data_IF_457424705068
#
_entry.id   IF_457424705068
#
_cell.length_a   1.000
_cell.length_b   1.000
_cell.length_c   1.000
_cell.angle_alpha   90.00
_cell.angle_beta   90.00
_cell.angle_gamma   90.00
#
_symmetry.space_group_name_H-M   'P 1'
#
loop_
_entity.id
_entity.type
_entity.pdbx_description
1 polymer ?
#
# COMPACT_ATOMS: atom_id res chain seq x y z
N UNK A 1 -26.31 -25.87 -68.76
CA UNK A 1 -26.89 -24.58 -67.47
C UNK A 1 -26.18 -23.91 -67.70
N UNK A 2 -27.35 -22.77 -67.97
CA UNK A 2 -26.72 -21.42 -67.66
C UNK A 2 -27.35 -20.56 -67.00
N UNK A 3 -26.33 -19.96 -66.07
CA UNK A 3 -26.33 -19.41 -64.90
C UNK A 3 -26.94 -17.78 -64.91
N UNK A 4 -28.24 -17.71 -64.46
CA UNK A 4 -29.19 -16.71 -64.82
C UNK A 4 -28.11 -15.04 -64.62
N UNK A 5 -27.22 -15.30 -63.52
CA UNK A 5 -26.43 -14.32 -62.81
C UNK A 5 -25.24 -13.48 -62.89
N UNK A 6 -24.60 -13.83 -64.82
CA UNK A 6 -23.70 -13.02 -64.68
C UNK A 6 -24.06 -12.29 -66.02
N UNK A 7 -25.33 -12.12 -66.47
CA UNK A 7 -25.61 -11.07 -67.40
C UNK A 7 -25.88 -10.33 -67.20
N UNK A 8 -26.00 -9.39 -65.87
CA UNK A 8 -26.14 -8.05 -65.06
C UNK A 8 -24.85 -7.57 -64.80
N UNK A 9 -23.43 -8.17 -64.72
CA UNK A 9 -22.61 -7.73 -64.36
C UNK A 9 -21.79 -7.38 -65.27
N UNK A 10 -21.84 -8.52 -66.72
CA UNK A 10 -21.26 -8.23 -68.23
C UNK A 10 -21.71 -7.06 -68.94
N UNK A 11 -23.24 -6.42 -68.14
CA UNK A 11 -23.95 -5.22 -69.03
C UNK A 11 -23.36 -3.84 -68.50
N UNK A 12 -23.01 -3.97 -67.26
CA UNK A 12 -22.54 -2.85 -66.21
C UNK A 12 -21.55 -2.78 -66.67
N UNK A 13 -20.12 -3.88 -66.82
CA UNK A 13 -18.69 -3.71 -67.40
C UNK A 13 -18.53 -2.62 -68.57
N UNK A 14 -19.34 -3.14 -69.92
CA UNK A 14 -19.56 -2.91 -70.85
C UNK A 14 -19.84 -1.71 -71.19
N UNK A 15 -20.85 -1.03 -70.40
CA UNK A 15 -20.83 0.64 -70.38
C UNK A 15 -19.59 1.42 -69.61
N UNK A 16 -18.81 0.77 -68.75
CA UNK A 16 -17.97 1.71 -68.01
C UNK A 16 -16.22 1.44 -69.05
N UNK A 17 -16.20 0.50 -68.87
CA UNK A 17 -15.05 -0.08 -69.96
C UNK A 17 -15.02 -0.31 -72.08
N UNK A 18 -16.02 -0.12 -72.23
CA UNK A 18 -16.28 -0.58 -73.65
C UNK A 18 -15.94 -1.99 -73.92
N UNK A 19 -16.23 -2.28 -75.42
CA UNK A 19 -16.48 -3.60 -75.81
C UNK A 19 -14.74 -4.42 -75.15
N UNK A 20 -14.36 -4.60 -74.49
CA UNK A 20 -12.99 -5.18 -74.24
C UNK A 20 -13.05 -6.86 -75.00
N UNK A 21 -12.62 -6.50 -76.06
CA UNK A 21 -12.79 -7.96 -77.40
C UNK A 21 -11.36 -8.60 -76.71
N UNK A 22 -10.68 -9.41 -75.57
CA UNK A 22 -9.98 -10.17 -75.12
C UNK A 22 -9.99 -10.85 -76.17
N UNK A 23 -8.47 -11.16 -77.28
CA UNK A 23 -8.06 -12.43 -77.82
C UNK A 23 -6.94 -12.94 -76.96
N UNK A 24 -7.47 -14.25 -76.64
CA UNK A 24 -6.83 -14.75 -75.39
C UNK A 24 -5.15 -15.41 -76.72
N UNK A 25 -4.27 -14.80 -76.02
CA UNK A 25 -2.78 -15.68 -76.62
C UNK A 25 -2.74 -16.84 -76.84
N UNK A 26 -1.80 -17.30 -77.78
CA UNK A 26 -1.73 -18.66 -78.28
C UNK A 26 -1.33 -19.59 -77.77
N UNK A 27 -0.84 -19.13 -76.51
CA UNK A 27 -0.32 -20.09 -75.09
C UNK A 27 -1.40 -20.15 -74.71
N UNK A 28 -2.56 -19.60 -74.38
CA UNK A 28 -3.42 -19.70 -73.36
C UNK A 28 -4.52 -20.59 -73.96
N UNK A 29 -4.47 -20.68 -75.76
CA UNK A 29 -5.64 -21.65 -75.93
C UNK A 29 -4.86 -22.57 -76.30
N UNK A 30 -4.00 -23.23 -76.67
CA UNK A 30 -2.90 -24.38 -76.67
C UNK A 30 -3.10 -25.06 -75.50
N UNK A 31 -3.15 -24.21 -74.34
CA UNK A 31 -3.12 -24.95 -72.66
C UNK A 31 -4.20 -24.85 -72.68
N UNK A 32 -5.47 -24.26 -72.49
CA UNK A 32 -6.60 -24.88 -72.33
C UNK A 32 -6.85 -25.60 -73.50
N UNK A 33 -6.86 -25.81 -74.49
CA UNK A 33 -6.80 -27.39 -75.45
C UNK A 33 -6.74 -28.15 -74.86
N UNK A 34 -5.16 -28.51 -74.76
CA UNK A 34 -4.19 -29.34 -74.35
C UNK A 34 -5.24 -29.94 -73.03
N UNK A 35 -5.54 -28.93 -71.91
CA UNK A 35 -6.07 -29.34 -70.55
C UNK A 35 -7.31 -29.88 -71.27
N UNK A 36 -7.89 -29.93 -72.02
CA UNK A 36 -9.65 -30.21 -72.61
C UNK A 36 -9.45 -31.58 -72.60
N UNK A 37 -8.43 -31.53 -74.00
CA UNK A 37 -8.50 -33.04 -74.20
C UNK A 37 -7.86 -33.70 -73.39
N UNK A 38 -6.48 -33.67 -72.78
CA UNK A 38 -6.58 -34.40 -71.37
C UNK A 38 -7.54 -34.93 -70.43
N UNK A 39 -8.44 -33.96 -70.08
CA UNK A 39 -9.31 -34.18 -69.36
C UNK A 39 -10.54 -35.20 -69.55
N UNK A 40 -10.60 -35.21 -70.84
CA UNK A 40 -11.63 -35.66 -71.96
C UNK A 40 -11.31 -37.45 -72.24
N UNK A 41 -9.64 -37.20 -72.30
CA UNK A 41 -9.22 -38.46 -72.64
C UNK A 41 -9.09 -39.32 -71.30
N UNK A 42 -9.01 -38.97 -70.09
CA UNK A 42 -8.65 -39.45 -69.00
C UNK A 42 -9.49 -39.01 -67.53
N UNK A 43 -11.04 -38.91 -67.86
CA UNK A 43 -11.36 -38.22 -66.80
C UNK A 43 -11.16 -38.39 -65.16
N UNK A 44 -10.96 -40.17 -64.93
CA UNK A 44 -10.82 -40.71 -63.72
C UNK A 44 -9.44 -39.73 -63.06
N UNK A 45 -8.20 -40.00 -64.38
CA UNK A 45 -6.92 -39.16 -63.72
C UNK A 45 -6.84 -37.69 -62.71
N UNK A 46 -7.95 -37.34 -63.50
CA UNK A 46 -7.97 -36.07 -63.29
C UNK A 46 -8.69 -35.51 -62.32
N UNK A 47 -10.07 -36.41 -62.02
CA UNK A 47 -10.73 -36.43 -60.74
C UNK A 47 -9.60 -36.98 -59.55
N UNK A 48 -9.08 -37.68 -59.90
CA UNK A 48 -7.80 -38.04 -58.65
C UNK A 48 -6.80 -37.21 -58.15
N UNK A 49 -6.33 -36.71 -59.60
CA UNK A 49 -5.20 -35.49 -59.33
C UNK A 49 -6.36 -33.84 -58.14
N UNK A 50 -7.42 -33.99 -59.04
CA UNK A 50 -8.10 -32.75 -57.78
C UNK A 50 -8.30 -32.99 -56.97
N UNK A 51 -8.44 -34.21 -56.48
CA UNK A 51 -8.73 -35.00 -55.20
C UNK A 51 -7.73 -35.22 -54.01
N UNK A 52 -6.15 -35.07 -55.35
CA UNK A 52 -4.70 -35.39 -54.18
C UNK A 52 -5.25 -33.74 -54.29
N UNK A 53 -5.11 -32.54 -54.75
CA UNK A 53 -4.37 -31.29 -54.21
C UNK A 53 -5.50 -30.74 -53.13
N UNK A 54 -7.04 -31.18 -53.19
CA UNK A 54 -7.52 -30.35 -52.40
C UNK A 54 -7.95 -31.26 -51.09
N UNK A 55 -6.94 -32.79 -51.32
CA UNK A 55 -6.22 -32.93 -49.76
C UNK A 55 -4.98 -32.35 -49.34
N UNK A 56 -4.08 -31.96 -49.88
CA UNK A 56 -2.99 -31.34 -49.68
C UNK A 56 -3.45 -29.67 -49.70
N UNK A 57 -3.82 -29.46 -50.23
CA UNK A 57 -4.33 -27.75 -49.32
C UNK A 57 -5.38 -28.17 -48.12
N UNK A 58 -6.06 -28.92 -47.70
CA UNK A 58 -6.98 -28.99 -46.38
C UNK A 58 -5.81 -29.45 -45.46
N UNK A 59 -4.72 -30.25 -46.03
CA UNK A 59 -3.57 -30.56 -44.87
C UNK A 59 -2.56 -29.59 -44.71
N UNK A 60 -2.48 -28.58 -45.54
CA UNK A 60 -1.80 -27.33 -45.36
C UNK A 60 -2.22 -26.51 -44.32
N UNK A 61 -4.04 -25.94 -44.33
CA UNK A 61 -4.50 -25.13 -44.17
C UNK A 61 -4.49 -25.37 -42.35
N UNK A 62 -5.34 -26.86 -41.72
CA UNK A 62 -5.10 -27.88 -40.92
C UNK A 62 -3.54 -27.60 -40.31
N UNK A 63 -2.49 -27.95 -41.17
CA UNK A 63 -1.23 -28.05 -40.75
C UNK A 63 -0.41 -26.28 -40.25
N UNK A 64 -1.42 -25.28 -40.52
CA UNK A 64 -0.60 -23.90 -40.70
C UNK A 64 -1.49 -23.96 -39.35
N UNK A 65 -2.57 -24.19 -39.49
CA UNK A 65 -3.93 -24.08 -37.83
C UNK A 65 -3.37 -24.63 -36.78
N UNK A 66 -2.34 -25.34 -37.02
CA UNK A 66 -1.97 -26.39 -35.81
C UNK A 66 -0.45 -26.17 -34.80
N UNK A 67 0.00 -25.52 -36.39
CA UNK A 67 1.62 -24.69 -35.76
C UNK A 67 1.29 -23.66 -35.17
N UNK A 68 0.46 -22.87 -35.83
CA UNK A 68 0.14 -21.54 -35.40
C UNK A 68 -0.61 -21.28 -33.80
N UNK A 69 -1.29 -22.53 -33.61
CA UNK A 69 -1.68 -22.82 -32.47
C UNK A 69 -1.08 -23.37 -31.21
N UNK A 70 0.33 -24.57 -31.60
CA UNK A 70 1.50 -24.91 -31.02
C UNK A 70 2.45 -23.82 -30.82
N UNK A 71 2.70 -22.88 -32.30
CA UNK A 71 3.66 -22.03 -31.72
C UNK A 71 4.08 -21.43 -30.49
N UNK A 72 5.01 -22.18 -29.65
CA UNK A 72 5.98 -21.58 -28.76
C UNK A 72 5.80 -20.15 -28.03
N UNK A 73 4.68 -19.52 -27.42
CA UNK A 73 4.47 -18.09 -27.76
C UNK A 73 6.27 -17.91 -26.68
N UNK A 74 7.06 -16.79 -26.84
CA UNK A 74 7.60 -16.54 -25.67
C UNK A 74 6.70 -16.18 -24.37
N UNK A 75 6.78 -17.23 -23.53
CA UNK A 75 6.35 -16.81 -21.97
C UNK A 75 7.31 -15.86 -21.45
N UNK A 76 6.98 -14.99 -21.28
CA UNK A 76 7.73 -13.87 -20.31
C UNK A 76 8.16 -14.59 -18.92
N UNK A 77 8.71 -15.27 -19.00
CA UNK A 77 8.71 -16.19 -17.47
C UNK A 77 9.64 -15.06 -16.33
N UNK A 78 8.57 -13.98 -16.39
CA UNK A 78 8.56 -12.80 -15.45
C UNK A 78 8.76 -13.55 -14.44
N UNK A 79 8.95 -14.21 -13.42
CA UNK A 79 9.14 -14.81 -12.20
C UNK A 79 8.61 -14.09 -11.12
N UNK A 80 6.98 -14.49 -11.41
CA UNK A 80 6.43 -14.11 -10.27
C UNK A 80 6.86 -13.76 -8.78
N UNK A 81 7.23 -12.32 -8.16
CA UNK A 81 8.22 -12.45 -6.96
C UNK A 81 7.03 -12.13 -6.06
N UNK A 82 6.87 -13.31 -5.00
CA UNK A 82 6.20 -13.92 -4.06
C UNK A 82 6.79 -12.28 -3.02
N UNK A 83 6.61 -11.20 -2.48
CA UNK A 83 6.94 -10.30 -1.77
C UNK A 83 6.15 -9.99 -0.56
N UNK A 84 7.13 -10.32 0.29
CA UNK A 84 6.53 -9.92 1.60
C UNK A 84 7.07 -8.98 2.44
N UNK A 85 6.06 -7.62 2.79
CA UNK A 85 6.37 -6.78 3.80
C UNK A 85 6.36 -6.93 4.97
N UNK A 86 7.45 -6.10 5.75
CA UNK A 86 7.91 -6.18 7.19
C UNK A 86 7.56 -4.56 7.28
N UNK A 87 6.95 -4.27 8.11
CA UNK A 87 6.37 -3.50 8.65
C UNK A 87 7.59 -3.29 9.71
N UNK A 88 8.13 -1.78 9.87
CA UNK A 88 8.74 -1.07 11.19
C UNK A 88 7.67 -0.14 11.55
N UNK A 89 7.00 -0.06 12.85
CA UNK A 89 6.24 0.64 13.43
C UNK A 89 7.16 2.00 13.51
N UNK A 90 6.23 3.30 13.59
CA UNK A 90 6.40 4.78 13.93
C UNK A 90 7.13 4.65 15.31
N UNK A 91 8.27 4.91 15.58
CA UNK A 91 8.80 5.31 16.81
C UNK A 91 8.02 6.46 17.48
N UNK A 92 8.05 7.09 18.91
CA UNK A 92 8.30 8.10 19.40
C UNK A 92 9.01 9.68 18.50
N UNK A 93 7.88 10.57 18.79
CA UNK A 93 8.64 11.59 18.72
C UNK A 93 10.04 12.44 19.34
N UNK A 94 10.61 12.45 18.57
CA UNK A 94 11.70 13.29 19.28
C UNK A 94 11.04 14.96 18.86
N UNK A 95 12.12 15.30 20.61
CA UNK A 95 11.71 16.76 20.93
C UNK A 95 13.07 17.31 21.04
N UNK A 96 13.38 18.39 20.70
CA UNK A 96 14.29 19.29 20.58
C UNK A 96 13.87 19.95 21.70
N UNK A 97 15.55 20.84 22.15
CA UNK A 97 15.90 21.77 23.08
C UNK A 97 14.88 22.86 22.96
N UNK A 98 15.01 23.20 21.33
CA UNK A 98 13.85 24.36 21.25
C UNK A 98 11.79 24.08 21.03
N UNK A 99 12.07 23.08 21.70
CA UNK A 99 10.47 22.10 22.11
C UNK A 99 9.86 21.76 20.40
N UNK A 100 10.47 21.91 19.39
CA UNK A 100 10.09 21.17 18.04
C UNK A 100 9.96 19.68 18.08
N UNK A 101 8.84 19.28 17.66
CA UNK A 101 8.53 18.12 17.41
C UNK A 101 8.57 17.17 16.51
N UNK A 102 9.53 16.41 16.32
CA UNK A 102 9.72 15.89 14.80
C UNK A 102 9.57 14.27 15.10
N UNK A 103 8.12 13.89 14.18
CA UNK A 103 7.33 12.79 13.90
C UNK A 103 8.14 11.88 13.13
N UNK A 104 8.23 10.60 13.86
CA UNK A 104 8.92 9.72 13.36
C UNK A 104 8.35 8.63 12.11
N UNK A 105 9.14 8.55 10.60
CA UNK A 105 8.63 8.44 9.71
C UNK A 105 8.16 6.41 9.80
N UNK A 106 7.18 6.19 9.20
CA UNK A 106 6.63 4.25 9.14
C UNK A 106 7.61 4.15 7.83
N UNK A 107 8.06 3.03 7.98
CA UNK A 107 9.09 2.01 7.45
C UNK A 107 8.51 0.91 6.88
N UNK A 108 8.68 0.51 5.72
CA UNK A 108 7.98 -0.83 5.06
C UNK A 108 8.96 -1.28 4.30
N UNK A 109 9.55 -2.50 4.06
CA UNK A 109 10.59 -3.39 4.16
C UNK A 109 10.29 -3.91 2.96
N UNK A 110 10.56 -4.60 1.92
CA UNK A 110 9.41 -5.54 1.01
C UNK A 110 10.84 -6.28 0.84
N UNK A 111 10.58 -8.22 0.91
CA UNK A 111 11.91 -8.73 0.65
C UNK A 111 12.36 -9.12 -0.75
N UNK A 112 11.39 -8.22 -1.65
CA UNK A 112 12.23 -8.20 -2.98
C UNK A 112 11.87 -7.02 -3.46
N UNK A 113 12.16 -6.31 -5.12
CA UNK A 113 12.10 -5.38 -5.53
C UNK A 113 10.58 -4.94 -5.69
N UNK A 114 10.01 -4.37 -4.91
CA UNK A 114 8.61 -3.79 -5.27
C UNK A 114 8.32 -2.32 -6.01
N UNK A 115 9.42 -1.28 -5.76
CA UNK A 115 8.93 -0.07 -6.11
C UNK A 115 9.09 0.12 -8.33
N UNK A 116 8.74 0.96 -8.74
CA UNK A 116 8.61 0.94 -10.12
C UNK A 116 9.73 2.24 -10.19
N UNK A 117 10.99 1.29 -10.80
CA UNK A 117 12.08 2.87 -10.90
C UNK A 117 12.14 3.84 -11.14
N UNK A 118 11.02 4.60 -12.07
CA UNK A 118 10.48 5.63 -12.25
C UNK A 118 10.02 7.00 -10.90
N UNK A 119 9.85 6.09 -9.53
CA UNK A 119 8.87 6.35 -8.96
C UNK A 119 9.85 6.45 -7.93
N UNK A 120 11.19 5.50 -7.41
CA UNK A 120 12.32 5.82 -6.67
C UNK A 120 12.43 7.35 -6.44
N UNK A 121 12.46 7.35 -4.97
CA UNK A 121 12.94 9.14 -4.56
C UNK A 121 11.90 9.91 -4.99
N UNK A 122 10.94 9.74 -5.46
CA UNK A 122 9.69 10.80 -5.81
C UNK A 122 8.56 10.40 -4.46
N UNK A 123 7.92 11.44 -4.64
CA UNK A 123 6.82 11.36 -3.40
C UNK A 123 5.88 10.58 -4.61
N UNK A 124 4.88 10.14 -4.09
CA UNK A 124 3.76 8.90 -4.38
C UNK A 124 2.84 9.97 -4.49
N UNK A 125 2.06 9.68 -5.57
CA UNK A 125 -0.10 10.20 -5.92
C UNK A 125 -0.27 9.96 -4.72
N UNK A 126 -1.50 10.72 -4.23
CA UNK A 126 -2.53 10.86 -3.28
C UNK A 126 -3.30 9.20 -3.88
N UNK A 127 -3.85 8.46 -2.77
CA UNK A 127 -4.43 7.31 -3.07
C UNK A 127 -3.61 5.68 -3.75
N UNK A 128 -2.26 6.31 -4.27
CA UNK A 128 -1.72 4.56 -4.28
C UNK A 128 -1.85 3.84 -3.46
N UNK A 129 -1.24 4.28 -1.91
CA UNK A 129 -1.22 3.73 -0.54
C UNK A 129 -2.59 4.52 -0.02
N UNK A 130 -3.09 3.62 0.67
CA UNK A 130 -4.39 4.22 1.10
C UNK A 130 -4.07 3.55 2.81
N UNK A 131 -4.19 4.80 3.94
CA UNK A 131 -3.50 4.58 5.28
C UNK A 131 -4.81 4.89 5.83
N UNK A 132 -5.65 4.09 7.04
CA UNK A 132 -6.96 4.20 8.42
C UNK A 132 -6.29 3.54 9.47
N UNK A 133 -6.62 4.87 10.19
CA UNK A 133 -7.50 6.51 9.80
C UNK A 133 -6.06 7.47 9.03
N UNK A 134 -6.98 8.06 8.04
CA UNK A 134 -6.39 9.26 7.68
C UNK A 134 -5.23 9.83 7.95
N UNK A 135 -3.56 10.09 8.02
CA UNK A 135 -2.76 10.45 8.29
C UNK A 135 -1.70 11.62 6.76
N UNK A 136 -2.19 12.89 7.56
CA UNK A 136 -1.43 13.71 6.93
C UNK A 136 0.05 13.54 6.41
N UNK A 137 0.65 13.30 5.71
CA UNK A 137 1.56 13.18 5.34
C UNK A 137 2.27 12.42 3.97
N UNK A 138 3.77 12.41 4.00
CA UNK A 138 3.93 12.20 2.16
C UNK A 138 4.57 10.80 2.20
N UNK A 139 4.27 9.84 1.20
CA UNK A 139 4.46 8.45 1.00
C UNK A 139 5.86 8.58 0.13
N UNK A 140 6.96 8.27 0.15
CA UNK A 140 7.82 8.07 -0.73
C UNK A 140 8.70 6.85 -0.75
N UNK A 141 9.12 5.99 -2.15
CA UNK A 141 10.19 5.01 -2.40
C UNK A 141 11.33 5.23 -1.65
N UNK A 142 12.16 5.13 -1.14
CA UNK A 142 13.72 5.73 -0.25
C UNK A 142 14.69 4.77 -0.76
N UNK A 143 13.85 3.68 -1.26
CA UNK A 143 14.75 2.37 -2.09
C UNK A 143 13.81 1.71 -3.32
N UNK A 144 14.05 0.40 -3.85
CA UNK A 144 13.42 -0.27 -4.62
C UNK A 144 12.89 -1.56 -3.91
N UNK A 145 13.14 -1.19 -2.19
CA UNK A 145 12.60 -2.73 -1.42
C UNK A 145 11.99 -1.74 -0.18
N UNK A 146 12.20 0.05 -0.05
CA UNK A 146 12.08 0.62 1.27
C UNK A 146 10.84 1.51 0.82
N UNK A 147 9.85 1.29 1.10
CA UNK A 147 8.63 2.57 1.01
C UNK A 147 8.76 3.42 2.94
N UNK A 148 8.61 4.46 2.21
CA UNK A 148 8.53 5.57 3.56
C UNK A 148 7.45 6.59 3.73
N UNK A 149 6.54 6.91 4.74
CA UNK A 149 5.55 7.54 5.31
C UNK A 149 6.33 8.22 5.96
N UNK A 150 6.56 9.56 5.53
CA UNK A 150 6.77 10.85 5.86
C UNK A 150 5.69 11.96 7.28
N UNK A 151 4.66 11.82 7.87
CA UNK A 151 4.01 12.32 8.65
C UNK A 151 4.20 13.47 8.26
N UNK A 152 3.35 14.72 8.64
CA UNK A 152 3.14 15.97 8.95
C UNK A 152 2.92 16.42 10.45
N UNK A 153 2.44 15.57 11.11
CA UNK A 153 2.01 15.43 12.89
C UNK A 153 2.76 14.17 12.80
N UNK A 154 3.02 14.36 15.08
CA UNK A 154 3.15 13.34 15.53
C UNK A 154 1.83 11.93 15.55
N UNK A 155 2.33 11.05 15.42
CA UNK A 155 1.21 9.85 15.60
C UNK A 155 0.35 9.94 16.99
N UNK A 156 -0.86 9.50 16.51
CA UNK A 156 -1.59 9.34 18.29
C UNK A 156 -1.27 8.22 18.54
N UNK A 157 -1.11 8.40 20.32
CA UNK A 157 -0.87 6.86 20.63
C UNK A 157 -1.61 5.62 20.76
N UNK A 158 -0.84 4.90 20.26
CA UNK A 158 -1.71 3.25 20.53
C UNK A 158 -2.89 2.99 19.66
N UNK A 159 -2.55 4.02 18.50
CA UNK A 159 -3.75 4.21 17.38
C UNK A 159 -3.33 2.71 16.99
N UNK A 160 -4.37 1.45 15.92
CA UNK A 160 -3.90 0.72 15.12
C UNK A 160 -4.00 1.60 13.91
N UNK A 161 -3.26 1.30 12.79
CA UNK A 161 -3.59 1.36 11.32
C UNK A 161 -3.85 -0.08 10.70
N UNK A 162 -4.43 0.36 9.66
CA UNK A 162 -4.35 -0.82 8.37
C UNK A 162 -4.01 0.06 7.11
N UNK A 163 -2.91 -0.83 6.67
CA UNK A 163 -2.59 0.20 5.21
C UNK A 163 -2.74 -1.04 4.39
N UNK A 164 -3.10 -0.36 3.19
CA UNK A 164 -3.72 -1.00 1.83
C UNK A 164 -2.45 -0.55 0.37
N UNK A 165 -1.85 -1.05 0.08
CA UNK A 165 -1.14 -1.22 -1.45
C UNK A 165 -1.80 -1.21 -2.69
N UNK A 166 -2.13 -0.29 -3.35
CA UNK A 166 -2.69 -0.22 -4.37
C UNK A 166 -1.75 -0.75 -5.90
N UNK A 167 -2.11 -1.45 -6.34
CA UNK A 167 -1.09 -2.46 -7.24
C UNK A 167 -0.48 -0.69 -8.55
N UNK A 168 -1.04 -0.02 -8.73
CA UNK A 168 -0.70 1.25 -9.09
C UNK A 168 0.66 1.75 -8.49
N UNK A 169 1.13 1.75 -7.60
CA UNK A 169 2.22 1.55 -6.31
C UNK A 169 3.30 1.04 -6.55
N UNK A 170 3.15 0.02 -7.18
CA UNK A 170 3.93 -1.23 -7.27
C UNK A 170 4.32 -1.71 -8.67
N UNK A 171 5.64 -2.11 -9.04
CA UNK A 171 5.50 -3.00 -10.39
C UNK A 171 4.66 -3.71 -11.02
N UNK A 172 4.45 -3.86 -12.12
CA UNK A 172 2.92 -4.97 -12.58
C UNK A 172 4.03 -6.39 -12.01
N UNK A 173 5.23 -6.53 -12.26
CA UNK A 173 5.50 -7.68 -11.75
C UNK A 173 5.40 -8.43 -10.31
N UNK A 174 5.31 -7.54 -9.26
CA UNK A 174 5.06 -7.68 -7.67
C UNK A 174 4.26 -8.61 -7.55
N UNK A 175 4.03 -9.49 -7.00
CA UNK A 175 2.57 -10.24 -6.04
C UNK A 175 2.95 -10.08 -4.46
N UNK A 176 2.21 -9.24 -4.06
CA UNK A 176 1.90 -9.51 -2.47
C UNK A 176 1.07 -10.27 -2.16
N UNK A 177 1.66 -11.07 -1.07
CA UNK A 177 1.36 -12.50 -0.37
C UNK A 177 0.24 -11.30 0.49
N UNK A 178 -0.10 -10.35 0.71
CA UNK A 178 -0.88 -9.66 1.71
C UNK A 178 -0.43 -7.88 0.96
N UNK A 179 -1.68 -7.76 1.02
CA UNK A 179 -1.84 -5.92 0.39
C UNK A 179 -2.23 -5.56 1.10
N UNK A 180 -2.92 -6.04 2.44
CA UNK A 180 -3.22 -5.01 3.92
C UNK A 180 -2.26 -5.23 4.44
N UNK A 181 -1.61 -4.52 5.44
CA UNK A 181 -0.74 -4.69 6.42
C UNK A 181 -1.39 -3.52 7.72
N UNK A 182 -1.64 -4.35 8.86
CA UNK A 182 -2.04 -3.56 10.21
C UNK A 182 -0.49 -3.47 10.72
N UNK A 183 -0.57 -2.27 12.03
CA UNK A 183 0.42 -2.06 12.59
C UNK A 183 -0.56 -1.04 13.88
N UNK A 184 0.40 -0.90 14.67
CA UNK A 184 -0.07 0.15 15.88
C UNK A 184 1.17 0.80 16.13
N UNK A 185 0.83 2.43 16.33
CA UNK A 185 1.71 3.26 17.27
C UNK A 185 1.66 2.72 18.40
N UNK A 186 2.73 3.85 19.22
CA UNK A 186 3.08 3.23 20.42
C UNK A 186 2.30 3.38 21.37
N UNK A 187 1.96 2.81 22.19
CA UNK A 187 1.10 3.17 23.38
C UNK A 187 1.80 4.32 24.36
N UNK A 188 0.55 5.09 24.74
CA UNK A 188 0.38 5.84 25.86
C UNK A 188 0.87 5.12 27.18
N UNK A 189 2.10 5.15 27.78
CA UNK A 189 2.43 5.10 29.19
C UNK A 189 2.94 5.44 29.79
N UNK A 190 2.70 5.16 30.90
CA UNK A 190 2.58 6.60 32.27
C UNK A 190 3.42 5.62 33.46
N UNK A 191 3.99 5.98 33.97
CA UNK A 191 4.85 5.35 35.58
C UNK A 191 4.86 6.16 36.36
N UNK A 192 4.53 5.54 37.25
CA UNK A 192 4.67 6.75 38.55
C UNK A 192 6.03 5.91 39.54
N UNK A 193 6.72 6.96 39.94
CA UNK A 193 7.78 6.67 40.53
C UNK A 193 7.66 6.73 41.73
N UNK A 194 8.42 6.41 43.28
CA UNK A 194 8.62 6.24 44.39
C UNK A 194 8.09 7.69 44.87
N UNK A 195 7.42 7.16 45.93
CA UNK A 195 6.67 8.66 46.31
C UNK A 195 7.71 8.59 47.69
N UNK A 196 8.67 10.00 47.63
CA UNK A 196 9.44 10.65 48.47
C UNK A 196 8.85 11.57 49.78
N UNK A 197 9.31 11.28 51.50
CA UNK A 197 8.93 11.77 52.22
C UNK A 197 10.24 13.23 52.27
N UNK A 198 9.48 14.61 51.63
CA UNK A 198 10.52 15.85 51.62
C UNK A 198 9.71 16.71 52.64
N UNK A 199 11.25 17.09 53.66
CA UNK A 199 11.09 18.40 54.58
C UNK A 199 11.35 19.61 53.75
N UNK A 200 11.15 20.53 53.74
CA UNK A 200 11.82 21.98 52.97
C UNK A 200 12.46 22.29 53.84
N UNK A 201 13.72 22.64 53.31
CA UNK A 201 14.85 22.84 53.81
C UNK A 201 14.93 24.66 54.35
N UNK A 202 14.14 25.59 53.98
CA UNK A 202 14.03 26.80 54.53
C UNK A 202 13.01 27.15 55.93
N UNK A 203 11.78 25.72 55.60
CA UNK A 203 11.09 25.48 56.58
C UNK A 203 10.99 23.81 57.22
N UNK A 204 11.43 23.61 57.91
CA UNK A 204 11.66 22.12 58.79
C UNK A 204 10.25 21.99 59.03
N UNK A 205 9.35 22.65 59.26
CA UNK A 205 8.14 22.40 59.93
C UNK A 205 7.03 22.05 58.57
N UNK A 206 7.37 22.49 57.44
CA UNK A 206 7.20 21.68 55.81
C UNK A 206 7.09 20.46 55.72
N UNK A 207 6.41 19.18 55.90
CA UNK A 207 6.26 18.47 55.13
C UNK A 207 5.39 18.08 54.36
N UNK A 208 6.29 17.34 53.20
CA UNK A 208 5.45 17.01 52.14
C UNK A 208 5.73 15.54 51.60
N UNK A 209 4.94 15.11 50.82
CA UNK A 209 5.47 13.90 49.94
C UNK A 209 5.09 13.80 48.46
N UNK A 210 6.12 13.54 47.97
CA UNK A 210 6.76 14.14 46.48
C UNK A 210 6.87 13.34 45.80
N UNK A 211 6.04 12.43 44.55
CA UNK A 211 6.52 11.71 43.34
C UNK A 211 6.51 12.03 42.03
N UNK A 212 6.90 11.61 41.38
CA UNK A 212 7.49 11.74 39.70
C UNK A 212 6.36 11.11 39.08
N UNK A 213 5.67 11.96 38.08
CA UNK A 213 5.01 10.87 36.97
C UNK A 213 6.21 11.33 35.52
N UNK A 214 6.58 10.12 35.27
CA UNK A 214 7.01 10.27 33.76
C UNK A 214 5.96 9.50 32.65
N UNK A 215 5.74 9.93 31.56
CA UNK A 215 5.29 9.86 30.35
C UNK A 215 5.84 9.08 29.07
N UNK A 216 5.24 8.62 28.12
CA UNK A 216 6.08 8.53 26.85
C UNK A 216 5.32 9.08 26.02
N UNK A 217 4.45 10.01 26.43
CA UNK A 217 3.81 10.94 25.75
C UNK A 217 3.66 12.64 25.72
N UNK A 218 3.79 13.29 25.36
CA UNK A 218 3.09 14.46 25.76
C UNK A 218 1.82 14.72 26.41
N UNK A 219 1.55 14.99 27.58
CA UNK A 219 0.44 15.07 28.09
C UNK A 219 0.07 16.41 28.49
N UNK A 220 -1.30 16.86 28.75
CA UNK A 220 -1.82 18.44 29.26
C UNK A 220 -2.03 18.03 30.64
N UNK A 221 -1.23 19.39 31.15
CA UNK A 221 -1.32 19.24 32.92
C UNK A 221 -2.65 19.50 33.15
N UNK A 222 -3.85 20.22 32.74
CA UNK A 222 -5.00 20.41 33.46
C UNK A 222 -5.97 19.42 33.65
N UNK A 223 -5.64 18.00 32.24
CA UNK A 223 -6.53 17.09 32.00
C UNK A 223 -6.11 16.00 33.02
N UNK A 224 -4.06 15.94 33.34
CA UNK A 224 -3.54 14.92 34.03
C UNK A 224 -4.08 15.56 35.30
N UNK A 225 -4.37 16.68 36.27
CA UNK A 225 -4.77 16.75 37.29
C UNK A 225 -6.15 16.81 37.70
N UNK A 226 -6.42 16.77 37.05
CA UNK A 226 -8.23 15.90 37.39
C UNK A 226 -8.08 14.40 37.62
N UNK A 227 -7.38 13.86 36.94
CA UNK A 227 -7.16 12.29 37.15
C UNK A 227 -6.49 11.64 38.30
N UNK A 228 -6.04 12.50 38.81
CA UNK A 228 -4.72 12.60 40.15
C UNK A 228 -6.23 12.55 41.28
N UNK A 229 -6.11 10.87 41.88
CA UNK A 229 -6.32 11.64 43.38
C UNK A 229 -5.73 10.86 44.29
N UNK A 230 -5.69 11.26 45.56
CA UNK A 230 -5.00 11.51 46.85
C UNK A 230 -6.16 10.63 47.96
N UNK A 231 -5.37 9.35 48.26
CA UNK A 231 -6.32 8.66 49.27
C UNK A 231 -5.58 8.59 50.93
N UNK A 232 -6.05 9.31 51.90
CA UNK A 232 -5.52 8.84 53.29
C UNK A 232 -5.73 7.34 53.41
N UNK A 233 -4.98 6.67 54.37
CA UNK A 233 -5.16 5.22 54.39
C UNK A 233 -5.05 5.71 56.12
N UNK A 234 -6.02 5.15 56.83
CA UNK A 234 -6.23 5.06 58.10
C UNK A 234 -6.90 6.23 58.47
N UNK A 235 -7.72 6.91 57.98
CA UNK A 235 -8.46 8.12 58.18
C UNK A 235 -7.95 9.26 58.85
N UNK A 236 -6.73 9.62 59.17
CA UNK A 236 -6.20 10.59 60.46
C UNK A 236 -5.95 11.55 59.23
N UNK A 237 -6.39 12.89 59.54
CA UNK A 237 -6.57 14.14 59.06
C UNK A 237 -5.10 15.08 58.85
N UNK A 238 -4.28 13.96 57.90
CA UNK A 238 -2.79 14.41 58.04
C UNK A 238 -2.42 15.51 57.46
N UNK A 239 -3.52 16.23 56.08
CA UNK A 239 -3.49 17.48 55.49
C UNK A 239 -4.32 18.75 56.39
N UNK A 240 -5.11 18.77 57.41
CA UNK A 240 -5.23 19.82 58.64
C UNK A 240 -4.38 20.10 59.13
N UNK A 241 -3.82 21.56 58.87
CA UNK A 241 -2.94 21.50 59.57
C UNK A 241 -3.96 23.38 60.29
N UNK A 242 -3.59 23.62 62.02
CA UNK A 242 -4.40 24.10 62.65
C UNK A 242 -6.11 24.27 62.51
N UNK A 243 -6.38 23.09 62.29
CA UNK A 243 -8.02 22.87 62.51
C UNK A 243 -8.46 23.60 60.25
N UNK A 244 -7.52 24.01 59.60
CA UNK A 244 -7.73 24.26 58.44
C UNK A 244 -7.84 23.21 57.62
N UNK A 245 -8.47 22.36 56.60
CA UNK A 245 -8.34 21.55 55.53
C UNK A 245 -8.21 22.34 54.49
N UNK A 246 -6.96 21.70 53.86
CA UNK A 246 -6.90 22.52 52.33
C UNK A 246 -7.99 22.05 51.32
N UNK A 247 -8.33 23.15 50.17
CA UNK A 247 -9.14 22.80 49.50
C UNK A 247 -8.84 22.36 48.51
N UNK A 248 -7.51 21.69 48.18
CA UNK A 248 -6.50 20.86 47.10
C UNK A 248 -5.55 20.12 48.04
N UNK A 249 -5.30 19.12 47.52
CA UNK A 249 -4.67 18.06 48.29
C UNK A 249 -3.36 17.91 47.47
N UNK A 250 -2.95 18.58 46.25
CA UNK A 250 -1.71 18.47 46.02
C UNK A 250 -1.49 19.41 44.74
N UNK A 251 -0.16 19.88 44.25
CA UNK A 251 0.02 20.89 43.69
C UNK A 251 1.10 20.07 42.43
N UNK A 252 0.56 20.17 40.97
CA UNK A 252 1.00 19.75 39.64
C UNK A 252 2.22 20.51 39.31
N UNK A 253 3.16 20.01 39.26
CA UNK A 253 4.64 21.07 38.40
C UNK A 253 4.93 20.09 37.54
N UNK A 254 4.97 20.75 36.05
CA UNK A 254 5.20 20.52 34.67
C UNK A 254 6.85 20.37 34.88
N UNK A 255 7.07 19.08 34.31
CA UNK A 255 8.45 19.24 34.18
C UNK A 255 9.00 19.60 32.55
N UNK A 256 10.28 18.89 32.07
CA UNK A 256 10.26 18.96 30.41
C UNK A 256 9.56 18.61 29.53
N UNK A 257 9.49 18.96 28.51
CA UNK A 257 8.50 18.98 27.39
C UNK A 257 6.98 18.06 27.28
N UNK A 258 6.44 18.12 28.62
CA UNK A 258 4.83 17.59 28.64
C UNK A 258 4.80 16.51 28.97
N UNK A 259 6.27 15.62 29.54
CA UNK A 259 6.13 14.06 29.56
C UNK A 259 7.00 13.85 31.18
N UNK A 260 7.14 14.61 32.27
CA UNK A 260 7.58 14.63 33.50
C UNK A 260 6.89 15.77 33.91
N UNK A 261 5.90 15.29 35.13
CA UNK A 261 5.45 15.99 36.64
C UNK A 261 5.92 15.57 37.81
N UNK A 262 6.19 16.68 38.75
CA UNK A 262 5.96 16.21 40.16
C UNK A 262 5.25 16.80 40.52
N UNK A 263 4.21 15.77 41.43
CA UNK A 263 3.08 15.91 42.39
C UNK A 263 3.71 16.55 43.49
N UNK A 264 3.02 17.22 44.34
CA UNK A 264 3.56 17.58 45.62
C UNK A 264 2.16 17.92 46.18
N UNK A 265 2.23 16.75 47.86
CA UNK A 265 1.42 17.19 48.48
C UNK A 265 0.95 18.35 49.00
N UNK A 266 -0.02 18.80 49.85
CA UNK A 266 -0.10 19.80 50.62
C UNK A 266 0.73 19.60 51.61
N UNK A 267 1.14 20.37 52.55
CA UNK A 267 1.26 20.00 54.34
C UNK A 267 1.40 19.37 55.00
N UNK A 268 1.58 18.34 55.42
CA UNK A 268 1.06 17.37 56.05
C UNK A 268 1.67 17.62 57.71
N UNK A 269 0.82 17.49 58.26
CA UNK A 269 0.71 17.44 59.91
C UNK A 269 1.02 16.25 60.45
N UNK A 270 2.61 16.29 61.20
CA UNK A 270 3.25 15.15 61.76
C UNK A 270 2.52 15.68 63.55
N UNK A 271 1.92 14.98 63.66
CA UNK A 271 2.30 14.86 65.19
C UNK A 271 3.23 15.06 66.56
N UNK A 272 3.19 15.52 67.02
CA UNK A 272 3.81 15.62 67.82
C UNK A 272 3.89 14.82 68.68
N UNK A 273 3.29 13.82 69.05
CA UNK A 273 3.37 12.23 69.50
C UNK A 273 2.98 11.47 68.73
N UNK A 274 3.87 10.41 68.64
CA UNK A 274 3.56 8.88 68.14
C UNK A 274 2.58 8.02 69.28
N UNK A 275 0.94 7.82 68.81
CA UNK A 275 0.73 6.97 69.70
C UNK A 275 1.26 5.48 69.61
#
# INVERSE_FOLDING_TARGET
>A
MKIPGLQWIARSLSALVGDFSWRPPGWLRWLCGSLWSSVNGHPKRWIFSLLGLGLLIVGGMKGWDWWEAHRPRPKIQVAERQTTIKVAPPGLAEIDEDGLVTPRPLRLTFSQSAAPLELIGKDLTEGQVLLSPVTEGTWKWASDKLLTFNPAKDWPSGTEYELKLQPAALTKETILESAVVKFASEPLVIALEDAEFYTDVQDPTIHQVVTRVTSSHPLDKADLEKHIGIEVLGGSPIFSWKDKTPAKLFNLVEGKHQKQFWIRTTRIAVPDKED
#
